data_IF_096234509097
#
_entry.id   IF_096234509097
#
_cell.length_a   1.000
_cell.length_b   1.000
_cell.length_c   1.000
_cell.angle_alpha   90.00
_cell.angle_beta   90.00
_cell.angle_gamma   90.00
#
_symmetry.space_group_name_H-M   'P 1'
#
loop_
_entity.id
_entity.type
_entity.pdbx_description
1 polymer ?
#
# COMPACT_ATOMS: atom_id res chain seq x y z
N UNK A 1 -17.21 13.10 22.65
CA UNK A 1 -15.82 13.33 22.92
C UNK A 1 -14.65 13.91 22.20
N UNK A 2 -13.76 14.68 22.71
CA UNK A 2 -12.84 15.67 22.13
C UNK A 2 -11.33 14.66 22.18
N UNK A 3 -10.98 13.71 21.62
CA UNK A 3 -9.99 13.33 21.97
C UNK A 3 -8.86 14.42 21.66
N UNK A 4 -8.02 14.70 22.67
CA UNK A 4 -7.20 15.71 22.59
C UNK A 4 -5.64 14.83 22.40
N UNK A 5 -5.42 14.57 20.42
CA UNK A 5 -4.11 13.64 20.12
C UNK A 5 -2.89 14.63 20.83
N UNK A 6 -2.23 14.39 21.36
CA UNK A 6 -1.07 15.07 22.09
C UNK A 6 -0.19 14.94 20.46
N UNK A 7 0.48 16.19 20.12
CA UNK A 7 1.68 16.73 19.54
C UNK A 7 2.45 16.35 19.31
N UNK A 8 3.32 15.40 19.74
CA UNK A 8 3.85 14.61 19.61
C UNK A 8 3.94 13.43 18.58
N UNK A 9 2.41 12.83 18.73
CA UNK A 9 1.97 11.89 17.68
C UNK A 9 1.86 12.53 16.53
N UNK A 10 1.59 13.81 15.98
CA UNK A 10 1.48 14.04 14.54
C UNK A 10 2.39 14.28 13.91
N UNK A 11 3.63 14.50 14.18
CA UNK A 11 4.81 14.36 13.62
C UNK A 11 5.22 13.31 12.35
N UNK A 12 4.91 12.00 12.78
CA UNK A 12 4.61 11.02 11.97
C UNK A 12 3.79 10.63 11.13
N UNK A 13 2.58 11.34 11.37
CA UNK A 13 1.14 11.42 10.57
C UNK A 13 1.86 12.59 9.46
N UNK A 14 2.58 14.19 9.43
CA UNK A 14 2.50 15.12 8.93
C UNK A 14 3.50 14.31 8.12
N UNK A 15 4.80 13.87 8.31
CA UNK A 15 5.63 13.11 7.44
C UNK A 15 5.09 11.86 6.34
N UNK A 16 4.25 10.84 6.84
CA UNK A 16 3.89 10.46 5.84
C UNK A 16 3.09 10.80 4.94
N UNK A 17 2.56 11.87 5.16
CA UNK A 17 1.53 12.85 3.87
C UNK A 17 2.29 13.80 3.35
N UNK A 18 3.74 14.21 3.83
CA UNK A 18 4.54 14.98 2.88
C UNK A 18 5.25 13.63 2.05
N UNK A 19 5.66 12.62 2.50
CA UNK A 19 6.08 11.57 1.60
C UNK A 19 4.77 11.01 0.64
N UNK A 20 4.10 10.72 1.19
CA UNK A 20 2.89 10.64 0.19
C UNK A 20 1.84 11.24 -0.90
N UNK A 21 2.83 12.81 -0.42
CA UNK A 21 2.22 13.92 -1.43
C UNK A 21 3.28 14.04 -2.72
N UNK A 22 4.63 13.85 -2.75
CA UNK A 22 5.93 13.35 -3.01
C UNK A 22 5.44 12.00 -4.41
N UNK A 23 5.15 11.23 -3.74
CA UNK A 23 4.91 9.82 -4.65
C UNK A 23 3.35 10.37 -5.78
N UNK A 24 2.15 11.23 -4.96
CA UNK A 24 1.20 11.01 -5.93
C UNK A 24 1.69 11.97 -6.82
N UNK A 25 2.16 13.14 -6.52
CA UNK A 25 2.84 14.37 -7.37
C UNK A 25 3.67 13.74 -8.51
N UNK A 26 4.73 13.16 -8.08
CA UNK A 26 5.83 12.05 -8.77
C UNK A 26 4.68 11.50 -10.08
N UNK A 27 3.91 10.60 -9.48
CA UNK A 27 2.80 9.92 -10.19
C UNK A 27 2.02 10.38 -11.10
N UNK A 28 1.19 12.01 -10.55
CA UNK A 28 0.66 12.39 -11.83
C UNK A 28 1.65 13.61 -12.99
N UNK A 29 2.72 13.57 -12.44
CA UNK A 29 3.66 13.90 -13.57
C UNK A 29 4.20 13.26 -14.68
N UNK A 30 4.38 12.04 -13.81
CA UNK A 30 4.80 11.03 -14.94
C UNK A 30 3.57 10.69 -15.89
N UNK A 31 2.75 10.32 -15.35
CA UNK A 31 1.68 9.67 -16.02
C UNK A 31 0.77 10.28 -16.41
N UNK A 32 0.71 12.02 -16.48
CA UNK A 32 0.51 13.07 -16.92
C UNK A 32 0.80 13.70 -18.20
N UNK A 33 2.36 13.60 -18.30
CA UNK A 33 3.17 13.22 -19.70
C UNK A 33 2.38 12.46 -20.82
N UNK A 34 2.55 11.28 -20.14
CA UNK A 34 2.10 10.63 -21.01
C UNK A 34 0.66 9.97 -21.65
N UNK A 35 0.16 11.16 -21.43
CA UNK A 35 -1.84 10.90 -21.90
C UNK A 35 -1.63 12.25 -22.54
N UNK A 36 -2.78 11.77 -23.76
CA UNK A 36 -3.39 10.52 -24.06
C UNK A 36 -2.08 9.71 -24.79
N UNK A 37 -2.13 8.77 -25.21
CA UNK A 37 -1.01 7.71 -25.24
C UNK A 37 -0.03 8.22 -27.15
N UNK A 38 1.07 9.10 -26.32
CA UNK A 38 2.11 9.96 -26.83
C UNK A 38 2.84 9.13 -27.42
N UNK A 39 3.77 8.11 -26.66
CA UNK A 39 4.80 7.49 -26.74
C UNK A 39 5.12 6.32 -26.12
N UNK A 40 3.67 5.34 -25.90
CA UNK A 40 3.79 3.89 -25.97
C UNK A 40 3.71 3.42 -27.81
N UNK A 41 2.69 3.85 -28.46
CA UNK A 41 2.93 4.12 -29.73
C UNK A 41 3.99 4.38 -30.35
N UNK A 42 4.74 5.16 -29.96
CA UNK A 42 5.56 5.39 -30.66
C UNK A 42 6.92 4.47 -30.67
N UNK A 43 6.87 3.89 -29.30
CA UNK A 43 7.87 3.02 -28.90
C UNK A 43 7.54 1.76 -29.45
N UNK A 44 6.69 1.15 -29.70
CA UNK A 44 5.91 0.02 -30.19
C UNK A 44 6.34 0.74 -31.75
N UNK A 45 5.67 1.32 -32.67
CA UNK A 45 6.57 1.90 -33.63
C UNK A 45 7.93 0.98 -34.02
N UNK A 46 8.51 1.79 -33.22
CA UNK A 46 10.49 1.68 -33.08
C UNK A 46 10.37 0.28 -32.92
N UNK A 47 10.32 -0.32 -31.71
CA UNK A 47 10.65 -1.23 -31.74
C UNK A 47 10.08 -2.62 -33.01
N UNK A 48 9.08 -2.29 -33.54
CA UNK A 48 8.57 -3.16 -34.67
C UNK A 48 9.27 -2.69 -35.96
N UNK A 49 9.80 -1.85 -36.29
CA UNK A 49 10.59 -1.18 -37.51
C UNK A 49 11.93 -2.17 -37.13
N UNK A 50 12.53 -1.98 -35.93
CA UNK A 50 13.92 -2.94 -35.51
C UNK A 50 13.55 -4.25 -35.27
N UNK A 51 12.43 -4.83 -35.82
CA UNK A 51 12.27 -6.48 -35.08
C UNK A 51 12.22 -6.74 -33.60
N UNK A 52 12.23 -6.07 -32.95
CA UNK A 52 12.06 -6.34 -31.46
C UNK A 52 10.84 -6.68 -30.70
N UNK A 53 9.69 -6.33 -31.22
CA UNK A 53 8.17 -7.29 -31.09
C UNK A 53 7.40 -6.57 -32.34
N UNK A 54 6.29 -6.91 -32.12
CA UNK A 54 5.01 -6.61 -32.72
C UNK A 54 4.93 -5.34 -33.52
N UNK A 55 5.04 -5.45 -35.05
CA UNK A 55 4.72 -4.45 -35.64
C UNK A 55 3.80 -3.81 -35.96
N UNK A 56 3.09 -2.22 -35.11
CA UNK A 56 1.66 -1.88 -35.38
C UNK A 56 1.10 -1.58 -37.11
N UNK A 57 2.30 -1.18 -37.92
CA UNK A 57 1.84 -1.07 -39.33
C UNK A 57 1.29 -2.69 -40.11
N UNK A 58 1.26 -3.29 -39.55
CA UNK A 58 0.69 -4.76 -40.24
C UNK A 58 -0.87 -4.99 -39.53
N UNK A 59 -1.10 -4.16 -38.97
CA UNK A 59 -2.24 -4.26 -38.87
C UNK A 59 -3.37 -3.30 -40.38
N UNK A 60 -2.31 -2.53 -40.56
CA UNK A 60 -2.80 -1.88 -42.25
C UNK A 60 -2.92 -2.63 -43.29
N UNK A 61 -1.97 -3.51 -43.39
CA UNK A 61 -1.50 -4.86 -43.81
C UNK A 61 -2.86 -5.28 -43.82
N UNK A 62 -3.45 -6.23 -42.57
CA UNK A 62 -4.50 -7.00 -42.56
C UNK A 62 -5.83 -6.31 -42.47
N UNK A 63 -5.84 -5.33 -42.52
CA UNK A 63 -7.02 -4.04 -42.87
C UNK A 63 -7.26 -4.16 -44.73
N UNK A 64 -6.35 -4.41 -45.49
CA UNK A 64 -6.01 -4.00 -46.87
C UNK A 64 -6.37 -5.32 -47.34
N UNK A 65 -6.17 -6.30 -46.89
CA UNK A 65 -6.27 -7.94 -47.00
C UNK A 65 -7.79 -8.61 -46.61
N UNK A 66 -8.59 -7.33 -46.05
CA UNK A 66 -9.73 -8.22 -45.32
C UNK A 66 -9.49 -9.29 -44.62
N UNK A 67 -8.76 -9.10 -43.67
CA UNK A 67 -8.63 -9.89 -42.67
C UNK A 67 -8.68 -9.60 -41.16
N UNK A 68 -8.71 -9.97 -40.17
CA UNK A 68 -8.66 -9.66 -39.22
C UNK A 68 -7.59 -9.31 -38.56
N UNK A 69 -6.89 -7.97 -38.23
CA UNK A 69 -5.93 -7.62 -37.64
C UNK A 69 -5.65 -8.42 -36.27
N UNK A 70 -4.39 -8.62 -35.61
CA UNK A 70 -4.41 -9.53 -34.39
C UNK A 70 -4.43 -8.33 -33.62
N UNK A 71 -5.17 -8.76 -31.93
CA UNK A 71 -5.25 -7.82 -31.11
C UNK A 71 -3.96 -6.81 -30.15
N UNK A 72 -3.94 -5.63 -29.84
CA UNK A 72 -3.27 -4.93 -29.45
C UNK A 72 -2.70 -5.62 -28.05
N UNK A 73 -1.31 -5.55 -27.87
CA UNK A 73 -0.93 -5.96 -26.36
C UNK A 73 -1.40 -4.99 -25.75
N UNK A 74 -1.91 -5.21 -24.38
CA UNK A 74 -2.20 -4.54 -23.17
C UNK A 74 -1.06 -3.23 -23.31
N UNK A 75 0.45 -4.07 -23.09
CA UNK A 75 1.58 -2.83 -22.90
C UNK A 75 1.39 -1.89 -23.48
N UNK A 76 1.10 -2.04 -25.07
CA UNK A 76 0.74 -0.99 -25.96
C UNK A 76 -0.57 -0.24 -26.41
N UNK A 77 -1.47 -0.40 -25.39
CA UNK A 77 -3.08 -0.21 -25.78
C UNK A 77 -3.24 1.37 -24.99
N UNK A 78 -4.20 1.93 -25.25
CA UNK A 78 -4.69 3.10 -24.66
C UNK A 78 -4.66 2.91 -23.29
N UNK A 79 -5.87 1.54 -23.34
CA UNK A 79 -6.63 1.23 -22.33
C UNK A 79 -5.67 0.70 -20.88
N UNK A 80 -4.45 0.77 -21.38
CA UNK A 80 -2.94 0.94 -20.42
C UNK A 80 -2.77 2.31 -19.66
N UNK A 81 -2.70 3.17 -20.71
CA UNK A 81 -2.10 4.25 -20.37
C UNK A 81 -3.47 5.55 -19.53
N UNK A 82 -4.79 4.91 -20.20
CA UNK A 82 -5.69 5.59 -19.37
C UNK A 82 -5.99 5.06 -17.89
N UNK A 83 -5.93 3.73 -17.73
CA UNK A 83 -6.10 2.96 -16.38
C UNK A 83 -4.71 3.84 -15.28
N UNK A 84 -3.18 3.95 -15.94
CA UNK A 84 -2.26 4.48 -15.21
C UNK A 84 -2.77 5.76 -14.53
N UNK A 85 -3.17 6.56 -15.53
CA UNK A 85 -3.29 7.93 -15.10
C UNK A 85 -4.45 8.13 -14.53
N UNK A 86 -5.59 7.10 -14.54
CA UNK A 86 -6.54 7.12 -13.64
C UNK A 86 -6.36 7.23 -12.19
N UNK A 87 -5.53 5.80 -11.81
CA UNK A 87 -4.73 5.49 -10.65
C UNK A 87 -4.16 6.71 -10.09
N UNK A 88 -3.07 8.01 -11.17
CA UNK A 88 -2.54 8.67 -10.48
C UNK A 88 -3.49 9.54 -9.98
N UNK A 89 -4.56 9.48 -10.80
CA UNK A 89 -5.50 10.87 -10.31
C UNK A 89 -6.43 11.02 -8.97
N UNK A 90 -6.91 9.06 -8.89
CA UNK A 90 -7.32 8.34 -7.99
C UNK A 90 -6.15 8.63 -6.67
N UNK A 91 -5.26 8.32 -6.51
CA UNK A 91 -4.23 8.35 -5.51
C UNK A 91 -4.22 9.98 -5.32
N UNK A 92 -4.28 11.14 -5.83
CA UNK A 92 -4.54 12.19 -5.80
C UNK A 92 -5.45 12.85 -4.66
N UNK A 93 -6.90 12.55 -5.03
CA UNK A 93 -8.61 12.49 -4.69
C UNK A 93 -7.79 11.75 -2.96
N UNK A 94 -6.97 10.67 -2.70
CA UNK A 94 -7.21 10.04 -1.99
C UNK A 94 -6.27 10.82 -0.67
N UNK A 95 -5.49 11.32 -1.18
CA UNK A 95 -4.63 11.69 -0.26
C UNK A 95 -5.40 13.50 -0.14
N UNK A 96 -6.01 14.26 -0.88
CA UNK A 96 -6.76 15.30 -0.43
C UNK A 96 -8.09 15.01 0.79
N UNK A 97 -8.47 13.32 0.59
CA UNK A 97 -9.26 13.19 1.33
C UNK A 97 -8.65 13.11 2.64
N UNK A 98 -7.19 12.41 3.32
CA UNK A 98 -7.01 12.18 4.02
C UNK A 98 -6.20 13.61 4.47
N UNK A 99 -5.39 14.36 3.64
CA UNK A 99 -5.65 15.75 4.14
C UNK A 99 -6.87 16.54 5.08
N UNK A 100 -8.08 16.47 4.42
CA UNK A 100 -9.22 16.63 5.17
C UNK A 100 -9.84 15.91 6.15
N UNK A 101 -9.39 14.64 6.18
CA UNK A 101 -9.19 13.64 7.50
C UNK A 101 -8.59 14.13 8.87
N UNK A 102 -7.17 14.67 8.25
CA UNK A 102 -5.79 15.05 8.85
C UNK A 102 -6.43 16.26 9.50
N UNK A 103 -6.74 16.99 8.85
CA UNK A 103 -7.09 18.33 9.09
C UNK A 103 -8.42 18.43 10.33
N UNK A 104 -9.52 17.80 9.98
CA UNK A 104 -10.34 17.67 10.78
C UNK A 104 -10.23 16.63 12.14
N UNK A 105 -9.24 16.26 12.48
CA UNK A 105 -8.59 15.85 13.73
C UNK A 105 -9.46 13.89 13.88
N UNK A 106 -10.01 13.90 12.61
CA UNK A 106 -10.60 12.19 12.76
C UNK A 106 -9.84 11.27 12.63
N UNK A 107 -10.22 10.65 13.44
CA UNK A 107 -8.94 8.96 13.07
C UNK A 107 -9.65 7.58 12.45
N UNK A 108 -9.67 7.68 11.21
CA UNK A 108 -10.42 6.83 10.40
C UNK A 108 -9.60 5.85 9.54
N UNK A 109 -8.72 5.23 10.72
CA UNK A 109 -7.71 3.54 10.87
C UNK A 109 -8.41 3.07 9.45
N UNK A 110 -9.51 2.38 9.55
CA UNK A 110 -10.42 1.64 8.92
C UNK A 110 -10.58 2.28 7.01
N UNK A 111 -10.51 2.96 7.21
CA UNK A 111 -10.56 4.12 5.88
C UNK A 111 -9.36 4.11 5.33
N UNK A 112 -8.71 4.75 5.62
CA UNK A 112 -7.13 4.84 5.88
C UNK A 112 -6.72 3.36 5.02
N UNK A 113 -6.30 2.56 5.86
CA UNK A 113 -6.09 1.17 5.23
C UNK A 113 -6.51 0.44 4.07
N UNK A 114 -8.39 0.69 4.01
CA UNK A 114 -8.76 0.36 2.95
C UNK A 114 -8.29 1.55 1.70
N UNK A 115 -7.93 2.41 1.78
CA UNK A 115 -7.30 3.44 0.98
C UNK A 115 -5.92 2.68 0.41
N UNK A 116 -5.17 2.44 1.65
CA UNK A 116 -3.87 2.04 0.95
C UNK A 116 -3.87 0.81 0.68
N UNK A 117 -4.83 -0.17 0.58
CA UNK A 117 -5.01 -1.70 0.30
C UNK A 117 -5.43 -1.40 -1.42
N UNK A 118 -6.04 -0.60 -1.65
CA UNK A 118 -6.66 -0.12 -3.33
C UNK A 118 -5.96 0.30 -3.92
N UNK A 119 -5.22 1.49 -3.21
CA UNK A 119 -3.89 2.13 -4.12
C UNK A 119 -2.67 1.35 -4.40
N UNK A 120 -2.03 0.44 -3.39
CA UNK A 120 -1.42 -0.84 -3.70
C UNK A 120 -1.75 -1.83 -4.66
N UNK A 121 -2.85 -2.18 -4.69
CA UNK A 121 -3.42 -3.01 -5.89
C UNK A 121 -3.72 -2.50 -7.30
N UNK A 122 -3.99 -1.26 -7.42
CA UNK A 122 -3.61 -0.47 -8.51
C UNK A 122 -2.33 -0.03 -8.87
N UNK A 123 -1.30 -0.35 -8.51
CA UNK A 123 -0.10 0.40 -8.85
C UNK A 123 0.63 -1.24 -8.64
N UNK A 124 0.50 -1.91 -7.96
CA UNK A 124 0.93 -3.31 -8.64
C UNK A 124 0.22 -3.58 -10.22
N UNK A 125 -1.11 -3.65 -10.33
CA UNK A 125 -1.18 -3.97 -11.83
C UNK A 125 -0.70 -3.03 -12.69
N UNK A 126 -0.77 -2.01 -12.36
CA UNK A 126 -0.24 -0.99 -13.00
C UNK A 126 1.69 -1.11 -13.47
N UNK A 127 2.06 -1.38 -12.91
CA UNK A 127 3.64 -2.18 -12.70
C UNK A 127 3.85 -3.69 -13.56
N UNK A 128 2.74 -4.53 -12.93
CA UNK A 128 2.59 -5.80 -13.95
C UNK A 128 1.94 -5.47 -15.33
N UNK A 129 1.35 -5.00 -15.75
CA UNK A 129 1.03 -4.56 -16.93
C UNK A 129 2.05 -4.14 -18.13
N UNK A 130 2.70 -2.89 -16.95
CA UNK A 130 3.80 -2.45 -17.84
C UNK A 130 5.14 -2.97 -18.13
N UNK A 131 4.75 -4.03 -17.41
CA UNK A 131 5.94 -5.33 -17.94
C UNK A 131 5.51 -6.34 -18.21
N UNK A 132 4.14 -6.46 -18.58
CA UNK A 132 3.58 -7.16 -19.55
C UNK A 132 4.24 -7.41 -20.88
N UNK A 133 4.31 -8.93 -21.63
CA UNK A 133 4.75 -9.23 -22.58
C UNK A 133 3.97 -8.58 -24.16
N UNK A 134 4.45 -8.78 -25.29
CA UNK A 134 3.59 -8.57 -26.83
C UNK A 134 3.99 -10.40 -26.92
N UNK A 135 3.28 -11.20 -27.07
CA UNK A 135 3.35 -11.91 -28.19
C UNK A 135 2.58 -12.54 -29.39
N UNK A 136 1.67 -11.53 -29.79
CA UNK A 136 0.69 -11.34 -30.38
C UNK A 136 1.99 -12.00 -32.19
N UNK A 137 2.84 -11.46 -32.29
CA UNK A 137 3.55 -11.92 -33.30
C UNK A 137 4.41 -12.82 -32.88
N UNK A 138 4.42 -14.53 -33.45
CA UNK A 138 5.21 -15.44 -33.52
C UNK A 138 6.91 -15.87 -33.56
N UNK A 139 6.64 -14.53 -34.77
CA UNK A 139 8.34 -14.27 -35.44
C UNK A 139 8.90 -12.67 -34.34
N UNK A 140 7.98 -12.34 -33.96
CA UNK A 140 8.95 -11.27 -33.01
C UNK A 140 7.92 -11.15 -31.69
N UNK A 141 8.51 -12.35 -30.80
CA UNK A 141 8.29 -12.48 -29.65
C UNK A 141 9.14 -11.74 -28.53
N UNK A 142 7.97 -10.91 -27.58
CA UNK A 142 9.05 -9.96 -26.57
C UNK A 142 8.02 -10.17 -25.16
N UNK A 143 9.03 -11.23 -24.49
CA UNK A 143 8.28 -11.75 -23.33
C UNK A 143 8.19 -10.67 -22.04
N UNK A 144 9.05 -9.15 -22.40
CA UNK A 144 9.39 -8.36 -22.16
C UNK A 144 9.36 -6.77 -22.68
N UNK A 145 8.61 -5.56 -22.44
CA UNK A 145 8.64 -4.47 -22.80
C UNK A 145 10.41 -4.62 -23.32
N UNK A 146 10.75 -3.97 -24.77
CA UNK A 146 12.04 -3.68 -25.24
C UNK A 146 13.04 -2.81 -24.65
N UNK A 147 12.15 -2.00 -24.34
CA UNK A 147 12.61 -0.32 -23.58
C UNK A 147 13.19 -0.90 -22.26
N UNK A 148 12.80 -1.84 -21.77
CA UNK A 148 13.20 -2.22 -20.55
C UNK A 148 14.43 -3.28 -20.30
N UNK A 149 14.48 -4.11 -21.49
CA UNK A 149 15.75 -5.01 -21.47
C UNK A 149 16.54 -4.20 -21.92
N UNK A 150 16.37 -3.62 -23.10
CA UNK A 150 17.87 -2.38 -23.87
C UNK A 150 17.75 -1.07 -23.23
N UNK A 151 18.81 -0.83 -23.79
CA UNK A 151 19.21 0.89 -23.82
C UNK A 151 18.41 1.85 -24.32
N UNK A 152 18.26 3.04 -23.71
CA UNK A 152 17.44 4.06 -24.28
C UNK A 152 18.47 4.15 -25.63
N UNK A 153 19.60 4.40 -26.04
CA UNK A 153 20.51 4.49 -27.22
C UNK A 153 20.39 4.04 -28.27
N UNK A 154 19.74 2.28 -28.06
CA UNK A 154 19.59 1.80 -29.32
C UNK A 154 18.25 2.50 -29.59
N UNK A 155 17.38 3.11 -29.16
CA UNK A 155 16.17 3.61 -29.72
C UNK A 155 16.32 4.77 -30.77
N UNK A 156 15.30 5.11 -31.55
CA UNK A 156 15.91 6.50 -32.62
C UNK A 156 15.81 7.44 -31.95
N UNK A 157 16.72 8.83 -32.31
CA UNK A 157 16.94 9.81 -31.45
C UNK A 157 15.83 10.58 -30.80
N UNK A 158 15.01 10.74 -31.79
CA UNK A 158 13.76 11.31 -31.61
C UNK A 158 12.87 10.23 -30.01
N UNK A 159 13.23 9.41 -30.25
CA UNK A 159 12.53 8.46 -29.16
C UNK A 159 13.16 8.04 -27.89
N UNK A 160 14.21 8.45 -27.49
CA UNK A 160 15.15 8.35 -26.55
C UNK A 160 14.52 9.13 -25.30
N UNK A 161 14.23 10.06 -25.03
CA UNK A 161 13.31 11.15 -24.35
C UNK A 161 12.10 9.85 -23.56
N UNK A 162 11.58 9.59 -24.54
CA UNK A 162 10.26 8.82 -24.40
C UNK A 162 10.85 7.41 -23.53
N UNK A 163 11.67 6.52 -24.26
CA UNK A 163 12.32 5.46 -23.41
C UNK A 163 12.64 5.83 -22.13
N UNK A 164 13.15 7.34 -21.89
CA UNK A 164 13.67 7.33 -20.71
C UNK A 164 12.39 7.37 -19.57
N UNK A 165 11.45 8.27 -19.92
CA UNK A 165 10.18 8.47 -19.50
C UNK A 165 9.51 6.99 -18.92
N UNK A 166 9.39 6.08 -20.12
CA UNK A 166 8.54 4.80 -20.20
C UNK A 166 9.60 3.96 -18.99
N UNK A 167 10.66 4.22 -18.98
CA UNK A 167 11.29 3.21 -17.37
C UNK A 167 11.28 3.72 -15.74
N UNK A 168 11.14 5.38 -16.37
CA UNK A 168 10.67 5.89 -14.96
C UNK A 168 9.26 5.80 -14.22
N UNK A 169 8.38 5.48 -15.83
CA UNK A 169 7.16 5.03 -15.16
C UNK A 169 6.89 3.90 -14.74
N UNK A 170 7.54 2.79 -15.00
CA UNK A 170 7.07 1.47 -14.92
C UNK A 170 8.51 1.13 -13.35
N UNK A 171 8.78 2.19 -13.44
CA UNK A 171 9.88 2.22 -11.93
C UNK A 171 8.97 3.24 -10.92
N UNK A 172 8.41 3.97 -10.88
CA UNK A 172 7.15 4.66 -10.36
C UNK A 172 6.62 4.34 -9.44
N UNK A 173 5.79 3.04 -10.94
CA UNK A 173 4.60 2.17 -10.51
C UNK A 173 5.26 1.18 -9.33
N UNK A 174 6.35 0.34 -9.38
CA UNK A 174 6.80 -0.49 -8.06
C UNK A 174 7.49 0.31 -6.99
N UNK A 175 7.87 1.41 -7.08
CA UNK A 175 7.82 2.19 -5.74
C UNK A 175 6.64 2.93 -4.94
N UNK A 176 5.81 3.34 -5.86
CA UNK A 176 4.31 3.59 -5.23
C UNK A 176 3.64 2.00 -4.42
N UNK A 177 3.61 1.27 -5.31
CA UNK A 177 3.25 -0.32 -4.99
C UNK A 177 3.76 -0.52 -3.25
N UNK A 178 4.91 -0.45 -3.65
CA UNK A 178 5.78 -0.67 -2.58
C UNK A 178 5.52 0.15 -0.87
N UNK A 179 5.35 1.12 -1.44
CA UNK A 179 5.61 2.49 -0.74
C UNK A 179 3.63 1.68 0.55
N UNK A 180 2.41 1.55 -0.12
CA UNK A 180 1.64 1.95 0.39
C UNK A 180 1.63 0.32 0.77
N UNK A 181 2.17 -1.02 0.25
CA UNK A 181 2.52 -1.70 0.62
C UNK A 181 3.34 -1.79 2.23
N UNK A 182 4.19 -1.08 2.13
CA UNK A 182 4.69 -1.13 3.40
C UNK A 182 3.65 -0.18 4.83
N UNK A 183 2.74 0.78 4.29
CA UNK A 183 2.02 1.58 4.85
C UNK A 183 1.26 0.86 5.34
N UNK A 184 0.15 -0.39 4.99
CA UNK A 184 -0.52 -1.22 5.14
C UNK A 184 -0.09 -2.08 6.71
N UNK A 185 1.71 -2.53 5.98
CA UNK A 185 2.58 -3.52 6.71
C UNK A 185 2.50 -2.84 8.32
N UNK A 186 3.08 -1.57 8.02
CA UNK A 186 3.00 -0.75 9.23
C UNK A 186 1.70 -0.28 10.46
N UNK A 187 0.60 0.00 9.24
CA UNK A 187 -0.85 0.35 10.40
C UNK A 187 -1.10 -1.24 10.66
N UNK A 188 -0.81 -2.82 10.14
CA UNK A 188 -1.11 -3.81 10.63
C UNK A 188 -0.53 -4.40 12.38
N UNK A 189 1.02 -3.80 11.80
CA UNK A 189 2.09 -4.20 13.02
C UNK A 189 1.21 -3.11 14.37
N UNK A 190 1.38 -1.72 13.93
CA UNK A 190 0.54 -0.71 15.09
C UNK A 190 -0.33 -1.92 15.78
N UNK A 191 -1.25 -2.42 15.33
CA UNK A 191 -2.46 -2.84 15.60
C UNK A 191 -2.48 -4.28 16.69
N UNK A 192 -1.69 -4.77 15.89
CA UNK A 192 -1.05 -5.83 16.71
C UNK A 192 -0.40 -5.42 18.11
N UNK A 193 0.48 -4.40 17.99
CA UNK A 193 1.13 -4.02 18.97
C UNK A 193 0.02 -3.36 19.84
N UNK A 194 -0.81 -2.66 19.77
CA UNK A 194 -2.03 -2.28 20.69
C UNK A 194 -2.79 -3.00 21.41
N UNK A 195 -2.76 -4.07 20.48
CA UNK A 195 -3.62 -5.32 21.12
C UNK A 195 -3.28 -6.14 21.87
N UNK A 196 -1.71 -5.93 21.98
CA UNK A 196 -0.74 -7.21 23.05
C UNK A 196 -0.39 -6.17 24.06
N UNK A 197 -0.44 -5.24 24.25
CA UNK A 197 -0.06 -4.07 25.23
C UNK A 197 -1.37 -4.15 26.01
N UNK A 198 -2.62 -4.11 25.15
CA UNK A 198 -3.84 -3.72 25.85
C UNK A 198 -4.23 -5.54 27.03
N UNK A 199 -3.94 -6.14 26.07
CA UNK A 199 -4.13 -7.68 27.05
C UNK A 199 -3.17 -7.86 27.88
N UNK A 200 -1.55 -7.24 27.76
CA UNK A 200 -0.95 -7.75 29.21
C UNK A 200 -1.10 -6.72 30.03
N UNK A 201 -1.71 -5.58 29.91
CA UNK A 201 -2.37 -4.64 30.93
C UNK A 201 -3.39 -5.44 31.83
N UNK A 202 -4.14 -5.92 30.94
CA UNK A 202 -5.12 -6.92 31.43
C UNK A 202 -4.84 -7.46 32.43
N UNK A 203 -4.29 -8.69 31.96
CA UNK A 203 -3.42 -9.52 32.53
C UNK A 203 -3.04 -9.09 33.84
N UNK A 204 -2.18 -7.79 33.88
CA UNK A 204 -1.79 -7.45 35.64
C UNK A 204 -2.61 -6.65 36.46
N UNK A 205 -3.85 -6.09 35.65
CA UNK A 205 -4.75 -5.64 36.40
C UNK A 205 -5.70 -7.03 37.16
N UNK A 206 -5.76 -8.18 36.63
CA UNK A 206 -6.67 -8.97 37.02
C UNK A 206 -5.46 -9.88 37.73
N UNK A 207 -3.95 -10.17 38.40
CA UNK A 207 -3.24 -10.63 39.16
C UNK A 207 -3.23 -9.75 39.73
N UNK A 208 -3.30 -8.66 40.20
CA UNK A 208 -3.39 -7.65 41.09
C UNK A 208 -4.85 -7.29 41.92
N UNK A 209 -5.85 -7.93 41.23
CA UNK A 209 -6.99 -8.30 41.94
C UNK A 209 -6.50 -9.75 42.45
N UNK A 210 -6.51 -10.96 42.06
CA UNK A 210 -6.10 -11.69 42.75
C UNK A 210 -5.31 -11.89 43.82
N UNK A 211 -4.76 -10.72 43.88
CA UNK A 211 -3.16 -10.62 44.81
C UNK A 211 -3.92 -9.71 46.34
N UNK A 212 -4.71 -9.13 45.51
CA UNK A 212 -5.28 -8.17 47.28
C UNK A 212 -6.59 -9.19 48.04
N UNK A 213 -7.05 -9.65 46.80
CA UNK A 213 -8.62 -10.76 47.86
C UNK A 213 -8.09 -12.43 48.27
N UNK A 214 -6.71 -12.60 47.94
CA UNK A 214 -5.97 -13.24 48.60
C UNK A 214 -5.40 -13.13 49.87
N UNK A 215 -5.11 -11.16 49.98
CA UNK A 215 -4.47 -10.62 51.74
C UNK A 215 -5.60 -10.53 51.88
N UNK A 216 -6.99 -10.10 51.72
CA UNK A 216 -8.06 -10.09 52.09
C UNK A 216 -8.62 -11.01 53.44
N UNK A 217 -8.31 -11.95 52.47
CA UNK A 217 -9.03 -13.82 53.07
C UNK A 217 -8.05 -13.89 54.16
N UNK A 218 -6.52 -13.91 54.01
CA UNK A 218 -5.90 -14.04 55.15
C UNK A 218 -6.25 -13.53 56.46
N UNK A 219 -6.83 -12.13 56.49
CA UNK A 219 -6.96 -11.39 57.38
C UNK A 219 -8.20 -11.92 58.27
N UNK A 220 -9.03 -12.12 57.50
CA UNK A 220 -10.30 -12.31 58.34
C UNK A 220 -9.98 -13.96 58.93
N UNK A 221 -9.31 -14.65 58.51
CA UNK A 221 -9.10 -16.10 59.29
C UNK A 221 -8.06 -16.04 60.39
N UNK A 222 -7.72 -14.38 60.49
CA UNK A 222 -6.64 -14.13 61.59
C UNK A 222 -6.75 -13.94 62.66
N UNK A 223 -8.33 -13.18 62.27
CA UNK A 223 -9.06 -12.34 63.82
C UNK A 223 -10.48 -13.35 64.18
N UNK A 224 -10.61 -14.31 63.51
CA UNK A 224 -11.15 -15.04 63.59
C UNK A 224 -10.66 -16.65 64.53
N UNK A 225 -9.24 -16.57 65.04
CA UNK A 225 -8.58 -17.23 66.12
C UNK A 225 -8.57 -16.82 67.10
N UNK A 226 -8.59 -15.44 67.13
CA UNK A 226 -8.26 -15.00 68.56
C UNK A 226 -9.40 -15.04 69.73
N UNK A 227 -10.03 -15.53 69.38
CA UNK A 227 -11.46 -15.14 70.47
C UNK A 227 -11.92 -16.35 70.97
N UNK A 228 -11.66 -17.64 71.51
CA UNK A 228 -12.60 -18.27 72.02
C UNK A 228 -11.37 -18.87 73.52
N UNK A 229 -11.88 -18.99 74.93
CA UNK A 229 -11.43 -20.29 76.09
C UNK A 229 -10.26 -19.62 77.16
N UNK A 230 -10.59 -18.53 77.44
CA UNK A 230 -9.87 -18.65 79.17
C UNK A 230 -11.41 -18.92 79.94
N UNK A 231 -11.77 -20.58 79.94
CA UNK A 231 -12.46 -21.32 80.49
C UNK A 231 -11.70 -21.31 82.08
N UNK A 232 -12.57 -20.03 83.38
CA UNK A 232 -12.04 -20.28 84.76
C UNK A 232 -12.47 -21.89 85.40
N UNK A 233 -11.61 -22.51 85.93
CA UNK A 233 -11.96 -23.52 86.99
C UNK A 233 -11.19 -23.34 88.51
N UNK A 234 -12.32 -22.69 88.57
CA UNK A 234 -12.60 -22.55 90.30
C UNK A 234 -12.98 -23.78 91.30
N UNK A 235 -11.95 -24.29 91.93
CA UNK A 235 -12.64 -24.60 93.17
C UNK A 235 -13.36 -26.60 93.23
N UNK A 236 -12.30 -27.45 93.72
CA UNK A 236 -12.88 -28.04 94.71
C UNK A 236 -11.61 -28.61 95.54
N UNK A 237 -11.91 -28.55 96.66
CA UNK A 237 -11.34 -29.22 98.16
C UNK A 237 -12.15 -29.75 99.28
N UNK A 238 -12.62 -30.50 99.87
CA UNK A 238 -11.07 -30.74 100.96
C UNK A 238 -10.35 -32.12 100.66
#
# INVERSE_FOLDING_TARGET
>A
MRVTIPMRTQLPVVLLLCLESVVVLGALALFGIAYPDRFRSRLWRNGGEEGWCSNPRLRIYFYANHEEPPEIPLIWSQRLTTSNTATAVLSLAVLFARITIAALRYDARWTNTAYDAVLAGLWAWSAAAQGGADLTDPEHLMPRPWYLVRRCEDAWRANRAWCRIAKWEYGWAIMAAIFYMTKIVGTAGWMVYEKGRRDASREGDLTEIWRGEGRGSYKDDADSYSGHDLIELTSYRP
#
